data_IF_632697400619
#
_entry.id   IF_632697400619
#
_cell.length_a   1.000
_cell.length_b   1.000
_cell.length_c   1.000
_cell.angle_alpha   90.00
_cell.angle_beta   90.00
_cell.angle_gamma   90.00
#
_symmetry.space_group_name_H-M   'P 1'
#
loop_
_entity.id
_entity.type
_entity.pdbx_description
1 polymer ?
#
# COMPACT_ATOMS: atom_id res chain seq x y z
N UNK A 1 -49.16 6.23 -19.70
CA UNK A 1 -48.40 6.63 -19.25
C UNK A 1 -46.81 6.43 -18.84
N UNK A 2 -46.59 5.07 -19.17
CA UNK A 2 -45.68 4.68 -19.62
C UNK A 2 -44.22 4.83 -20.56
N UNK A 3 -44.87 5.26 -21.71
CA UNK A 3 -44.18 5.58 -22.61
C UNK A 3 -43.38 6.78 -23.04
N UNK A 4 -43.70 8.21 -22.23
CA UNK A 4 -43.07 9.21 -22.07
C UNK A 4 -41.54 9.00 -21.18
N UNK A 5 -42.04 7.98 -19.82
CA UNK A 5 -40.57 7.55 -19.37
C UNK A 5 -39.84 6.74 -20.00
N UNK A 6 -39.81 6.12 -20.76
CA UNK A 6 -38.88 5.54 -21.50
C UNK A 6 -37.68 6.55 -22.57
N UNK A 7 -38.82 7.04 -23.10
CA UNK A 7 -38.14 7.82 -24.04
C UNK A 7 -37.09 9.23 -23.53
N UNK A 8 -37.59 9.58 -22.15
CA UNK A 8 -36.87 10.25 -21.54
C UNK A 8 -35.62 9.59 -21.13
N UNK A 9 -35.64 8.57 -20.46
CA UNK A 9 -34.27 7.57 -20.42
C UNK A 9 -33.05 7.48 -21.59
N UNK A 10 -34.11 7.09 -22.58
CA UNK A 10 -33.62 6.58 -23.83
C UNK A 10 -32.96 8.19 -24.23
N UNK A 11 -33.11 9.37 -24.23
CA UNK A 11 -32.19 10.80 -24.45
C UNK A 11 -31.06 10.92 -23.54
N UNK A 12 -31.59 10.64 -22.19
CA UNK A 12 -30.66 10.37 -21.27
C UNK A 12 -29.50 9.53 -21.55
N UNK A 13 -30.03 8.64 -21.95
CA UNK A 13 -28.53 7.74 -22.14
C UNK A 13 -27.85 8.27 -23.31
N UNK A 14 -28.50 8.80 -24.31
CA UNK A 14 -27.89 8.67 -25.43
C UNK A 14 -26.72 10.09 -25.55
N UNK A 15 -27.41 11.22 -24.98
CA UNK A 15 -26.87 11.85 -24.47
C UNK A 15 -25.56 11.71 -24.03
N UNK A 16 -25.49 11.17 -22.15
CA UNK A 16 -24.71 10.44 -21.85
C UNK A 16 -23.89 9.52 -22.61
N UNK A 17 -23.92 8.76 -23.37
CA UNK A 17 -22.97 8.49 -24.14
C UNK A 17 -21.98 9.07 -25.26
N UNK A 18 -22.47 10.13 -25.69
CA UNK A 18 -21.80 11.24 -26.62
C UNK A 18 -21.06 12.03 -25.59
N UNK A 19 -21.49 12.39 -24.57
CA UNK A 19 -20.77 13.12 -23.73
C UNK A 19 -19.99 12.20 -23.23
N UNK A 20 -19.75 11.11 -22.98
CA UNK A 20 -18.45 9.26 -21.91
C UNK A 20 -17.46 9.68 -23.33
N UNK A 21 -17.95 9.95 -24.57
CA UNK A 21 -17.52 9.88 -26.22
C UNK A 21 -16.36 11.24 -26.13
N UNK A 22 -16.98 12.37 -26.01
CA UNK A 22 -16.28 13.79 -26.69
C UNK A 22 -15.52 13.85 -25.17
N UNK A 23 -15.23 13.32 -23.79
CA UNK A 23 -14.85 14.19 -22.87
C UNK A 23 -13.65 13.15 -22.38
N UNK A 24 -13.60 11.87 -23.09
CA UNK A 24 -12.78 11.20 -22.67
C UNK A 24 -11.36 10.97 -23.55
N UNK A 25 -11.02 11.82 -24.35
CA UNK A 25 -9.54 11.87 -25.14
C UNK A 25 -8.89 12.78 -24.71
N UNK A 26 -9.13 13.80 -23.91
CA UNK A 26 -7.94 14.35 -23.19
C UNK A 26 -7.74 13.35 -21.35
N UNK A 27 -8.29 13.17 -21.27
CA UNK A 27 -8.50 12.47 -19.72
C UNK A 27 -7.98 11.29 -19.49
N UNK A 28 -8.35 10.40 -20.29
CA UNK A 28 -7.31 9.58 -20.90
C UNK A 28 -5.75 9.48 -21.09
N UNK A 29 -5.16 10.65 -21.61
CA UNK A 29 -4.24 10.86 -22.06
C UNK A 29 -3.42 11.24 -20.17
N UNK A 30 -4.49 12.15 -19.43
CA UNK A 30 -3.76 12.36 -18.44
C UNK A 30 -4.06 11.33 -17.49
N UNK A 31 -4.64 10.48 -17.24
CA UNK A 31 -4.80 9.86 -16.33
C UNK A 31 -3.64 8.66 -16.75
N UNK A 32 -3.83 8.16 -18.08
CA UNK A 32 -2.31 7.41 -18.26
C UNK A 32 -1.35 7.74 -17.87
N UNK A 33 -1.05 8.83 -18.59
CA UNK A 33 0.28 9.68 -17.50
C UNK A 33 0.28 10.01 -16.22
N UNK A 34 -0.87 9.91 -15.30
CA UNK A 34 -0.49 9.92 -14.26
C UNK A 34 -0.43 8.39 -12.94
N UNK A 35 -0.80 7.01 -13.86
CA UNK A 35 -0.87 5.47 -13.84
C UNK A 35 0.51 5.19 -14.29
N UNK A 36 0.80 5.68 -15.22
CA UNK A 36 2.61 5.26 -15.80
C UNK A 36 3.30 6.35 -14.81
N UNK A 37 3.15 7.53 -14.45
CA UNK A 37 4.33 7.82 -13.71
C UNK A 37 4.08 7.30 -12.08
N UNK A 38 2.98 6.90 -11.54
CA UNK A 38 3.23 6.41 -10.72
C UNK A 38 3.76 4.89 -10.42
N UNK A 39 3.08 3.83 -11.68
CA UNK A 39 3.50 3.17 -11.91
C UNK A 39 5.44 2.68 -11.85
N UNK A 40 6.14 4.05 -12.83
CA UNK A 40 7.38 4.29 -13.07
C UNK A 40 8.14 4.17 -11.81
N UNK A 41 7.56 5.20 -11.11
CA UNK A 41 7.86 5.60 -9.77
C UNK A 41 8.16 4.54 -8.55
N UNK A 42 7.18 3.70 -9.11
CA UNK A 42 7.06 2.91 -7.88
C UNK A 42 8.02 1.40 -8.13
N UNK A 43 8.00 1.08 -9.62
CA UNK A 43 9.01 0.19 -10.27
C UNK A 43 10.41 0.99 -9.78
N UNK A 44 10.71 1.98 -9.72
CA UNK A 44 12.17 2.68 -9.43
C UNK A 44 12.46 1.96 -7.98
N UNK A 45 11.58 2.35 -7.05
CA UNK A 45 11.79 1.93 -5.67
C UNK A 45 11.88 0.36 -5.57
N UNK A 46 11.23 -0.44 -6.14
CA UNK A 46 10.85 -1.86 -6.16
C UNK A 46 12.64 -2.13 -6.57
N UNK A 47 13.06 -1.64 -7.90
CA UNK A 47 14.06 -2.09 -8.24
C UNK A 47 15.21 -1.75 -7.26
N UNK A 48 15.33 -0.36 -6.56
CA UNK A 48 16.40 0.14 -5.98
C UNK A 48 16.13 -0.77 -4.19
N UNK A 49 15.34 -1.62 -4.28
CA UNK A 49 15.35 -1.97 -2.88
C UNK A 49 15.30 -3.49 -2.85
N UNK A 50 15.10 -4.15 -4.29
CA UNK A 50 15.67 -5.43 -4.19
C UNK A 50 17.36 -5.45 -4.29
N UNK A 51 17.84 -4.54 -5.19
CA UNK A 51 19.21 -4.43 -5.32
C UNK A 51 19.91 -4.11 -3.94
N UNK A 52 19.13 -2.89 -2.99
CA UNK A 52 19.71 -2.96 -1.43
C UNK A 52 19.66 -3.76 -0.33
N UNK A 53 18.44 -5.12 -0.91
CA UNK A 53 18.19 -6.35 -0.15
C UNK A 53 19.16 -7.41 -0.65
N UNK A 54 19.45 -7.25 -1.44
CA UNK A 54 20.48 -8.35 -2.08
C UNK A 54 21.87 -8.40 -1.60
N UNK A 55 22.31 -6.85 -1.39
CA UNK A 55 24.19 -6.18 -0.59
C UNK A 55 23.16 -6.13 0.39
N UNK A 56 22.36 -6.05 1.57
CA UNK A 56 22.30 -6.45 2.58
C UNK A 56 22.51 -7.98 2.87
N UNK A 57 21.61 -9.19 2.16
CA UNK A 57 22.19 -10.41 2.13
C UNK A 57 23.86 -10.94 1.79
N UNK A 58 24.71 -9.98 1.66
CA UNK A 58 25.58 -10.52 0.93
C UNK A 58 26.65 -9.76 1.72
N UNK A 59 26.00 -8.67 2.57
CA UNK A 59 26.82 -7.94 3.81
C UNK A 59 26.83 -8.79 5.03
N UNK A 60 25.26 -9.26 5.18
CA UNK A 60 25.40 -10.22 5.98
C UNK A 60 26.40 -11.82 6.27
N UNK A 61 26.43 -12.29 5.19
CA UNK A 61 27.29 -13.27 4.87
C UNK A 61 28.72 -13.06 5.30
N UNK A 62 29.07 -11.90 4.82
CA UNK A 62 30.66 -11.31 4.99
C UNK A 62 31.06 -11.01 5.94
N UNK A 63 29.82 -10.62 7.02
CA UNK A 63 29.77 -10.22 8.53
C UNK A 63 29.95 -11.90 9.14
N UNK A 64 29.15 -13.17 8.82
CA UNK A 64 29.44 -14.08 9.47
C UNK A 64 30.89 -14.62 9.26
N UNK A 65 30.61 -14.52 8.06
CA UNK A 65 32.55 -14.98 7.80
C UNK A 65 33.58 -14.65 8.58
N UNK A 66 33.65 -12.98 8.49
CA UNK A 66 34.57 -12.16 9.27
C UNK A 66 34.58 -12.91 10.66
N UNK A 67 33.36 -12.85 11.31
CA UNK A 67 33.20 -13.20 12.98
C UNK A 67 33.90 -14.78 12.93
N UNK A 68 33.28 -15.13 11.82
CA UNK A 68 33.65 -16.97 12.08
C UNK A 68 35.63 -17.22 11.90
N UNK A 69 35.95 -16.10 10.57
CA UNK A 69 37.88 -15.91 11.00
C UNK A 69 37.98 -15.35 12.13
N UNK A 70 37.57 -14.27 13.06
CA UNK A 70 38.12 -14.10 13.94
C UNK A 70 38.18 -14.30 15.31
N UNK A 71 37.43 -15.69 15.04
CA UNK A 71 37.01 -16.46 16.02
C UNK A 71 37.90 -17.85 16.01
N UNK A 72 39.01 -18.07 14.83
CA UNK A 72 39.42 -19.53 14.50
C UNK A 72 38.09 -20.28 14.03
N UNK A 73 36.91 -20.16 14.14
CA UNK A 73 36.00 -21.29 13.46
C UNK A 73 34.70 -20.47 12.73
N UNK A 74 34.42 -20.97 11.45
CA UNK A 74 33.62 -20.52 10.76
C UNK A 74 32.04 -20.66 10.95
N UNK A 75 32.48 -22.32 12.37
CA UNK A 75 30.67 -22.27 12.74
C UNK A 75 30.67 -21.70 13.96
N UNK A 76 31.43 -21.24 15.01
CA UNK A 76 30.99 -20.24 15.90
C UNK A 76 30.06 -19.24 15.41
N UNK A 77 31.07 -18.10 14.02
CA UNK A 77 30.43 -16.99 13.45
C UNK A 77 29.59 -17.30 13.11
N UNK A 78 28.74 -18.09 12.15
CA UNK A 78 26.91 -18.90 12.03
C UNK A 78 26.44 -19.09 13.37
N UNK A 79 26.82 -19.32 14.62
CA UNK A 79 25.74 -19.38 15.80
C UNK A 79 25.82 -18.38 16.61
N UNK A 80 27.11 -17.62 16.32
CA UNK A 80 26.65 -15.85 17.06
C UNK A 80 25.26 -15.43 16.20
N UNK A 81 25.54 -15.87 14.69
CA UNK A 81 24.63 -14.95 13.76
C UNK A 81 23.72 -15.82 13.91
N UNK A 82 23.32 -16.56 14.21
CA UNK A 82 21.96 -17.24 14.40
C UNK A 82 21.25 -16.91 15.24
N UNK A 83 22.01 -16.86 16.81
CA UNK A 83 21.51 -16.11 17.64
C UNK A 83 20.89 -14.78 17.82
N UNK A 84 21.80 -13.73 17.42
CA UNK A 84 21.57 -12.70 16.28
C UNK A 84 20.28 -12.40 15.52
N UNK A 85 20.57 -13.10 14.80
CA UNK A 85 18.66 -13.26 13.96
C UNK A 85 17.81 -13.74 14.72
N UNK A 86 18.09 -14.55 15.67
CA UNK A 86 16.75 -15.20 16.56
C UNK A 86 15.95 -13.84 17.30
N UNK A 87 17.09 -12.81 18.35
CA UNK A 87 17.40 -11.82 18.67
C UNK A 87 16.19 -10.37 17.87
N UNK A 88 17.17 -10.46 16.71
CA UNK A 88 16.54 -9.35 15.44
C UNK A 88 14.99 -9.73 15.38
N UNK A 89 14.40 -11.05 15.05
CA UNK A 89 13.27 -11.27 15.26
C UNK A 89 12.10 -11.04 15.78
N UNK A 90 13.21 -11.37 17.16
CA UNK A 90 11.68 -11.31 18.13
C UNK A 90 11.67 -9.82 18.69
N UNK A 91 12.64 -8.86 17.82
CA UNK A 91 12.44 -6.99 18.36
C UNK A 91 12.04 -6.66 17.25
N UNK A 92 12.13 -6.97 16.37
CA UNK A 92 11.33 -6.98 14.73
C UNK A 92 9.47 -7.08 15.16
N UNK A 93 9.44 -8.28 15.15
CA UNK A 93 7.92 -8.82 15.88
C UNK A 93 7.42 -7.84 16.89
N UNK A 94 8.22 -7.30 17.69
CA UNK A 94 7.83 -6.24 18.89
C UNK A 94 7.55 -4.90 17.65
N UNK A 95 7.86 -4.45 17.26
CA UNK A 95 7.94 -2.90 16.60
C UNK A 95 7.39 -3.03 15.33
N UNK A 96 7.29 -4.27 14.45
CA UNK A 96 6.23 -4.03 13.16
C UNK A 96 5.13 -4.21 13.44
N UNK A 97 5.38 -5.15 14.58
CA UNK A 97 3.54 -5.37 15.24
C UNK A 97 2.77 -3.86 15.53
N UNK A 98 3.54 -2.93 16.18
CA UNK A 98 2.99 -2.30 16.68
C UNK A 98 2.74 -0.94 15.32
N UNK A 99 3.93 -0.60 14.57
CA UNK A 99 4.29 0.15 13.33
C UNK A 99 3.16 -0.75 12.45
N UNK A 100 2.65 -1.85 11.87
CA UNK A 100 1.74 -2.39 11.29
C UNK A 100 0.70 -2.40 11.16
N UNK A 101 0.55 -2.53 12.56
CA UNK A 101 -1.05 -2.26 12.87
C UNK A 101 -1.47 -0.39 12.87
N UNK A 102 -0.44 -0.13 13.26
CA UNK A 102 -1.14 1.53 13.51
C UNK A 102 -0.89 2.19 11.86
N UNK A 103 -0.56 1.70 11.16
CA UNK A 103 -0.52 2.03 9.27
C UNK A 103 -1.62 1.22 9.13
N UNK A 104 -1.40 -0.18 8.89
CA UNK A 104 -2.87 -0.66 8.60
C UNK A 104 -4.22 -0.55 9.28
N UNK A 105 -4.71 0.26 10.30
CA UNK A 105 -5.72 0.54 11.07
C UNK A 105 -5.66 2.16 10.75
N UNK A 106 -4.80 2.75 10.52
CA UNK A 106 -4.82 4.04 10.15
C UNK A 106 -5.25 4.45 8.75
N UNK A 107 -5.03 3.86 7.57
CA UNK A 107 -5.25 3.45 6.41
C UNK A 107 -6.58 3.06 6.09
N UNK A 108 -6.50 2.09 6.63
CA UNK A 108 -7.91 1.40 6.81
C UNK A 108 -9.11 2.07 7.07
N UNK A 109 -8.78 2.87 8.39
CA UNK A 109 -9.55 3.67 9.07
C UNK A 109 -9.97 5.22 8.36
N UNK A 110 -8.80 5.82 7.83
CA UNK A 110 -8.75 6.83 7.00
C UNK A 110 -9.71 6.68 5.65
N UNK A 111 -9.54 5.03 4.97
CA UNK A 111 -10.63 4.99 3.64
C UNK A 111 -11.79 4.85 4.38
N UNK A 112 -12.09 4.31 5.23
CA UNK A 112 -13.62 3.70 6.05
C UNK A 112 -14.57 5.12 6.77
N UNK A 113 -13.71 6.05 7.35
CA UNK A 113 -14.56 6.63 8.20
C UNK A 113 -14.28 8.35 6.98
N UNK A 114 -13.95 8.08 5.76
CA UNK A 114 -13.71 8.85 5.03
C UNK A 114 -14.96 8.44 3.80
N UNK A 115 -15.56 7.75 4.31
CA UNK A 115 -16.65 6.95 3.48
C UNK A 115 -18.10 7.92 4.37
N UNK A 116 -18.01 7.65 5.83
CA UNK A 116 -18.97 7.71 6.86
C UNK A 116 -19.45 8.89 7.22
N UNK A 117 -18.71 10.04 6.54
CA UNK A 117 -19.12 11.26 7.51
C UNK A 117 -20.23 11.73 7.44
N UNK A 118 -21.48 11.25 6.81
CA UNK A 118 -22.68 11.47 6.99
C UNK A 118 -23.66 11.41 7.82
N UNK A 119 -23.56 10.32 8.47
CA UNK A 119 -24.44 10.29 10.03
C UNK A 119 -23.88 11.09 11.06
N UNK A 120 -25.08 11.77 10.61
CA UNK A 120 -25.99 13.28 11.60
C UNK A 120 -25.66 12.60 13.07
N UNK A 121 -25.62 13.75 13.69
CA UNK A 121 -25.80 13.43 15.34
C UNK A 121 -27.11 14.32 15.08
N UNK A 122 -27.87 13.28 14.94
CA UNK A 122 -28.99 13.24 15.43
C UNK A 122 -30.04 13.15 16.39
N UNK A 123 -29.99 13.17 17.98
CA UNK A 123 -31.18 13.84 18.60
C UNK A 123 -31.16 12.62 19.93
N UNK A 124 -30.62 13.02 21.00
CA UNK A 124 -30.89 12.42 22.01
C UNK A 124 -31.55 13.49 23.01
N UNK A 125 -32.42 14.21 23.20
CA UNK A 125 -33.25 14.94 23.79
C UNK A 125 -34.72 14.99 23.52
N UNK A 126 -35.12 13.41 23.72
CA UNK A 126 -36.83 13.53 24.18
C UNK A 126 -36.74 13.20 25.59
N UNK A 127 -36.96 14.51 26.39
CA UNK A 127 -37.08 14.33 27.92
C UNK A 127 -38.78 15.50 28.04
N UNK A 128 -39.62 15.14 27.65
CA UNK A 128 -41.15 15.40 28.43
C UNK A 128 -42.11 14.13 27.67
#
# INVERSE_FOLDING_TARGET
MGKQLTDNFREFTTATQDYIESSISYHKLDLFKKVMKGVVSSSYQIILGFFFLIALIFLSVAMAIYLGNVLENIALGYLIMGVFYILLMIVLSLFLKKTLEKILVKKASAQFFNDNEDIKIEQHEGLQ
#
